data_IF_080442795524
#
_entry.id   IF_080442795524
#
_cell.length_a   1.000
_cell.length_b   1.000
_cell.length_c   1.000
_cell.angle_alpha   90.00
_cell.angle_beta   90.00
_cell.angle_gamma   90.00
#
_symmetry.space_group_name_H-M   'P 1'
#
loop_
_entity.id
_entity.type
_entity.pdbx_description
1 polymer ?
#
# COMPACT_ATOMS: atom_id res chain seq x y z
N UNK A 1 -17.28 -11.19 8.15
CA UNK A 1 -18.26 -10.90 7.10
C UNK A 1 -19.50 -11.99 7.19
N UNK A 2 -19.22 -13.73 8.47
CA UNK A 2 -20.12 -13.89 8.31
C UNK A 2 -21.37 -13.77 9.48
N UNK A 3 -20.53 -12.74 10.51
CA UNK A 3 -21.56 -12.94 11.69
C UNK A 3 -22.80 -11.33 10.77
N UNK A 4 -22.33 -10.03 9.94
CA UNK A 4 -22.97 -9.45 9.61
C UNK A 4 -23.64 -10.16 8.52
N UNK A 5 -23.71 -10.73 7.78
CA UNK A 5 -24.61 -11.71 7.17
C UNK A 5 -25.93 -11.99 7.38
N UNK A 6 -25.11 -13.18 9.06
CA UNK A 6 -26.35 -14.02 9.44
C UNK A 6 -26.59 -13.53 10.69
N UNK A 7 -26.67 -12.23 11.17
CA UNK A 7 -26.71 -11.90 12.27
C UNK A 7 -26.53 -12.30 13.72
N UNK A 8 -25.50 -13.42 13.26
CA UNK A 8 -25.20 -14.43 15.06
C UNK A 8 -24.03 -14.59 14.14
N UNK A 9 -22.97 -15.21 15.57
CA UNK A 9 -22.11 -15.89 15.36
C UNK A 9 -22.50 -17.12 14.76
N UNK A 10 -21.47 -17.97 13.68
CA UNK A 10 -21.27 -18.97 13.04
C UNK A 10 -20.03 -20.07 13.78
N UNK A 11 -20.53 -21.07 14.66
CA UNK A 11 -19.70 -21.77 15.26
C UNK A 11 -18.70 -22.46 14.41
N UNK A 12 -17.24 -21.79 14.17
CA UNK A 12 -16.94 -22.71 12.95
C UNK A 12 -15.78 -23.37 13.64
N UNK A 13 -14.88 -24.61 12.79
CA UNK A 13 -13.98 -25.52 13.75
C UNK A 13 -13.00 -24.67 14.17
N UNK A 14 -13.19 -23.81 13.54
CA UNK A 14 -11.71 -22.44 14.33
C UNK A 14 -11.77 -21.74 15.73
N UNK A 15 -13.36 -22.06 15.63
CA UNK A 15 -13.81 -21.60 17.37
C UNK A 15 -13.65 -22.52 17.93
N UNK A 16 -13.54 -23.96 17.75
CA UNK A 16 -13.31 -24.88 18.77
C UNK A 16 -12.12 -25.04 19.38
N UNK A 17 -10.78 -24.98 18.23
CA UNK A 17 -9.66 -24.25 18.42
C UNK A 17 -9.04 -23.38 19.30
N UNK A 18 -10.08 -22.24 19.05
CA UNK A 18 -9.81 -21.02 20.50
C UNK A 18 -10.08 -21.79 21.67
N UNK A 19 -11.13 -22.28 21.86
CA UNK A 19 -11.53 -22.59 23.21
C UNK A 19 -10.58 -23.63 24.49
N UNK A 20 -9.36 -23.85 23.38
CA UNK A 20 -8.34 -25.14 24.13
C UNK A 20 -7.11 -24.39 24.92
N UNK A 21 -7.07 -22.83 24.75
CA UNK A 21 -6.03 -22.17 25.10
C UNK A 21 -6.39 -21.26 25.71
N UNK A 22 -6.00 -21.15 27.34
CA UNK A 22 -5.84 -19.67 28.30
C UNK A 22 -4.88 -19.24 27.85
N UNK A 23 -5.05 -18.27 26.76
CA UNK A 23 -4.22 -17.36 26.13
C UNK A 23 -3.89 -16.17 27.19
N UNK A 24 -2.46 -15.97 27.83
CA UNK A 24 -1.83 -15.33 28.63
C UNK A 24 -1.81 -13.91 27.33
N UNK A 25 -2.28 -12.70 27.85
CA UNK A 25 -1.92 -11.31 27.39
C UNK A 25 -0.89 -10.93 27.24
N UNK A 26 -0.18 -11.50 25.43
CA UNK A 26 0.84 -10.63 25.49
C UNK A 26 1.24 -11.02 23.96
N UNK A 27 0.15 -9.89 23.36
CA UNK A 27 0.85 -9.75 21.90
C UNK A 27 0.55 -8.30 21.86
N UNK A 28 0.95 -6.88 21.93
CA UNK A 28 0.60 -6.15 21.30
C UNK A 28 2.24 -4.97 21.11
N UNK A 29 2.73 -5.72 20.38
CA UNK A 29 3.69 -5.31 19.40
C UNK A 29 3.43 -4.65 18.11
N UNK A 30 2.74 -3.79 18.33
CA UNK A 30 1.67 -2.44 17.43
C UNK A 30 2.71 -1.56 16.66
N UNK A 31 3.15 -1.23 17.84
CA UNK A 31 4.11 -0.10 18.22
C UNK A 31 5.38 0.36 16.78
N UNK A 32 5.79 -0.48 15.80
CA UNK A 32 6.59 -0.83 15.01
C UNK A 32 6.14 -0.39 14.14
N UNK A 33 5.03 -0.59 13.53
CA UNK A 33 3.90 0.64 12.47
C UNK A 33 3.88 1.50 12.25
N UNK A 34 3.80 2.12 13.22
CA UNK A 34 3.44 3.96 13.44
C UNK A 34 4.85 5.05 12.84
N UNK A 35 5.91 4.24 12.29
CA UNK A 35 7.06 5.20 12.22
C UNK A 35 7.06 4.75 10.27
N UNK A 36 6.91 3.67 9.50
CA UNK A 36 6.51 3.94 8.44
C UNK A 36 6.12 4.80 7.43
N UNK A 37 4.75 4.68 7.91
CA UNK A 37 3.67 5.34 7.19
C UNK A 37 4.23 6.96 6.95
N UNK A 38 4.92 7.97 7.94
CA UNK A 38 5.56 8.93 8.13
C UNK A 38 6.04 9.03 6.73
N UNK A 39 7.30 8.03 6.35
CA UNK A 39 8.10 8.19 5.15
C UNK A 39 7.68 8.57 3.84
N UNK A 40 6.13 7.92 3.44
CA UNK A 40 5.45 7.95 2.34
C UNK A 40 4.10 8.84 1.80
N UNK A 41 4.62 10.28 2.42
CA UNK A 41 3.94 11.37 1.93
C UNK A 41 4.57 12.00 0.46
N UNK A 42 3.94 12.70 -0.11
CA UNK A 42 4.70 13.30 -1.77
C UNK A 42 4.10 14.87 -1.74
N UNK A 43 4.78 15.44 -2.34
CA UNK A 43 4.26 17.11 -2.27
C UNK A 43 3.95 17.08 -3.89
N UNK A 44 2.73 18.03 -4.22
CA UNK A 44 2.76 18.66 -5.74
C UNK A 44 3.65 19.15 -6.17
N UNK A 45 4.04 18.51 -7.36
CA UNK A 45 4.98 18.96 -8.17
C UNK A 45 6.21 18.06 -8.11
N UNK A 46 5.91 17.17 -7.29
CA UNK A 46 7.51 16.12 -7.07
C UNK A 46 7.75 15.22 -8.00
N UNK A 47 8.95 15.01 -8.53
CA UNK A 47 8.92 13.91 -9.64
C UNK A 47 9.27 12.58 -8.73
N UNK A 48 8.19 12.00 -9.22
CA UNK A 48 8.51 10.28 -8.89
C UNK A 48 8.52 9.33 -10.13
N UNK A 49 8.55 8.25 -9.74
CA UNK A 49 8.18 6.83 -9.95
C UNK A 49 6.59 6.49 -10.02
N UNK A 50 5.79 6.07 -10.90
CA UNK A 50 4.90 5.33 -10.49
C UNK A 50 4.71 4.04 -11.18
N UNK A 51 3.81 3.38 -10.07
CA UNK A 51 3.92 1.66 -10.55
C UNK A 51 3.10 1.66 -12.22
N UNK A 52 3.43 1.03 -13.29
CA UNK A 52 2.66 1.14 -14.68
C UNK A 52 2.43 -0.43 -14.67
N UNK A 53 1.04 -0.61 -14.79
CA UNK A 53 0.32 -1.73 -14.87
C UNK A 53 -0.16 -2.82 -16.43
N UNK A 54 0.07 -1.24 -17.50
CA UNK A 54 -0.11 -1.82 -18.55
C UNK A 54 0.49 -3.00 -19.72
N UNK A 55 1.47 -3.92 -18.60
CA UNK A 55 2.38 -4.82 -19.18
C UNK A 55 2.19 -5.72 -18.00
N UNK A 56 1.03 -6.84 -17.85
CA UNK A 56 1.20 -7.62 -16.44
C UNK A 56 2.29 -8.84 -16.34
N UNK A 57 3.11 -9.09 -17.86
CA UNK A 57 4.32 -9.62 -17.21
C UNK A 57 5.63 -8.94 -17.00
N UNK A 58 5.50 -7.72 -17.04
CA UNK A 58 6.55 -6.86 -16.51
C UNK A 58 6.31 -5.55 -15.52
N UNK A 59 7.32 -5.73 -14.63
CA UNK A 59 7.22 -4.50 -14.00
C UNK A 59 7.57 -3.82 -13.87
N UNK A 60 6.88 -2.49 -14.79
CA UNK A 60 7.18 -1.53 -15.68
C UNK A 60 7.33 0.04 -14.02
N UNK A 61 8.20 0.83 -14.27
CA UNK A 61 7.82 1.93 -13.55
C UNK A 61 8.04 3.23 -14.22
N UNK A 62 7.24 3.98 -14.40
CA UNK A 62 7.24 5.00 -15.02
C UNK A 62 7.55 6.70 -14.57
N UNK A 63 8.12 7.53 -14.98
CA UNK A 63 8.57 8.62 -14.71
C UNK A 63 7.15 9.64 -14.66
N UNK A 64 7.04 10.15 -13.31
CA UNK A 64 5.92 11.16 -13.24
C UNK A 64 5.98 12.20 -12.35
N UNK A 65 4.66 13.17 -12.48
CA UNK A 65 5.15 14.00 -11.90
C UNK A 65 3.63 14.21 -11.09
N UNK A 66 3.44 14.34 -9.56
CA UNK A 66 2.34 14.70 -9.01
C UNK A 66 1.67 16.36 -8.71
N UNK A 67 0.68 16.10 -10.06
CA UNK A 67 -0.48 17.11 -10.37
C UNK A 67 -0.95 17.23 -8.85
N UNK A 68 -1.33 16.46 -8.35
CA UNK A 68 -2.51 16.62 -7.24
C UNK A 68 -2.69 15.23 -6.19
N UNK A 69 -3.11 15.64 -4.53
CA UNK A 69 -3.17 14.76 -3.58
C UNK A 69 -4.64 14.91 -3.69
N UNK A 70 -5.34 14.02 -4.30
CA UNK A 70 -6.67 13.22 -3.48
C UNK A 70 -7.34 12.60 -2.25
N UNK A 71 -6.24 12.74 -1.38
CA UNK A 71 -6.21 12.24 0.14
C UNK A 71 -5.30 11.77 1.07
N UNK A 72 -5.07 11.13 2.08
CA UNK A 72 -3.67 10.87 2.20
C UNK A 72 -2.84 9.84 1.89
N UNK A 73 -3.23 8.86 1.01
CA UNK A 73 -2.45 8.12 0.21
C UNK A 73 -3.05 8.12 -1.28
N UNK A 74 -3.72 8.76 -1.51
CA UNK A 74 -4.13 8.81 -2.99
C UNK A 74 -3.62 9.51 -3.79
N UNK A 75 -3.33 9.56 -4.98
CA UNK A 75 -2.33 10.41 -5.22
C UNK A 75 -2.64 10.78 -6.95
N UNK A 76 -2.76 11.63 -7.96
CA UNK A 76 -3.05 12.09 -9.31
C UNK A 76 -1.28 12.43 -9.88
N UNK A 77 -0.59 11.29 -10.25
CA UNK A 77 0.57 11.38 -11.47
C UNK A 77 0.40 12.08 -12.46
N UNK A 78 0.91 12.79 -13.42
CA UNK A 78 1.02 12.81 -14.74
C UNK A 78 2.37 12.28 -15.18
N UNK A 79 2.09 10.97 -16.31
CA UNK A 79 3.00 10.65 -16.86
C UNK A 79 4.12 11.48 -17.94
N UNK A 80 5.18 11.27 -18.29
CA UNK A 80 6.10 12.32 -19.07
C UNK A 80 5.25 12.44 -20.40
N UNK A 81 4.45 11.42 -21.17
CA UNK A 81 3.48 10.89 -21.77
C UNK A 81 2.34 11.74 -21.99
N UNK A 82 2.31 12.36 -21.04
CA UNK A 82 0.90 13.45 -20.96
C UNK A 82 -0.82 12.35 -20.28
N UNK A 83 0.27 11.61 -19.64
CA UNK A 83 -1.27 10.56 -19.30
C UNK A 83 -1.31 10.71 -17.69
N UNK A 84 -2.57 10.46 -16.59
CA UNK A 84 -3.11 11.33 -15.86
C UNK A 84 -3.48 9.84 -15.27
N UNK A 85 -2.61 9.42 -14.12
CA UNK A 85 -2.36 7.75 -13.33
C UNK A 85 -2.79 8.40 -11.92
N UNK A 86 -4.35 7.71 -11.53
CA UNK A 86 -4.85 7.56 -10.25
C UNK A 86 -3.93 6.65 -9.44
N UNK A 87 -2.99 6.47 -8.27
CA UNK A 87 -2.25 5.92 -7.44
C UNK A 87 -2.10 5.98 -6.28
N UNK A 88 -1.93 4.68 -5.53
CA UNK A 88 -1.84 4.77 -3.90
C UNK A 88 -0.18 5.16 -3.60
N UNK A 89 -0.07 5.54 -2.61
CA UNK A 89 1.33 5.77 -1.80
C UNK A 89 2.39 4.88 -2.32
N UNK A 90 1.94 3.99 -1.69
CA UNK A 90 2.73 2.43 -1.99
C UNK A 90 2.99 2.03 -3.70
N UNK A 91 2.17 2.60 -4.51
CA UNK A 91 2.37 2.00 -5.74
C UNK A 91 3.72 3.53 -6.30
N UNK A 92 3.74 4.00 -5.70
CA UNK A 92 5.00 5.62 -5.73
C UNK A 92 5.92 5.65 -5.46
N UNK A 93 7.34 6.16 -5.59
CA UNK A 93 8.37 5.59 -5.30
C UNK A 93 9.45 6.85 -5.73
N UNK A 94 9.66 7.91 -4.37
CA UNK A 94 10.98 9.30 -4.85
C UNK A 94 11.76 8.95 -5.73
N UNK A 95 11.84 9.78 -6.68
CA UNK A 95 13.27 9.70 -7.68
C UNK A 95 14.30 9.73 -6.77
N UNK A 96 14.45 9.80 -5.90
CA UNK A 96 16.02 9.71 -5.03
C UNK A 96 16.23 8.18 -4.02
N UNK A 97 14.91 7.64 -4.49
CA UNK A 97 15.26 6.27 -3.86
C UNK A 97 15.30 5.05 -4.75
N UNK A 98 15.35 5.25 -5.95
CA UNK A 98 15.55 4.17 -6.88
C UNK A 98 17.08 3.50 -6.87
N UNK A 99 17.40 2.29 -6.89
CA UNK A 99 18.60 1.31 -6.64
C UNK A 99 19.39 1.42 -7.89
N UNK A 100 20.75 1.56 -7.42
CA UNK A 100 21.64 1.30 -8.03
C UNK A 100 21.92 -0.64 -8.76
N UNK A 101 20.78 -0.67 -8.89
CA UNK A 101 20.44 -2.68 -9.50
C UNK A 101 20.22 -2.77 -10.68
N UNK A 102 20.42 -2.13 -11.94
CA UNK A 102 20.33 -2.28 -13.38
C UNK A 102 21.68 -2.16 -13.52
N UNK A 103 22.65 -2.97 -13.26
CA UNK A 103 23.88 -3.97 -14.71
C UNK A 103 24.09 -5.09 -13.42
N UNK A 104 23.37 -6.34 -13.80
CA UNK A 104 23.87 -7.74 -14.39
C UNK A 104 22.85 -8.32 -15.58
#
# INVERSE_FOLDING_TARGET
PSYLMFGRKINTRFDQLLKSKKVSPKWNNNNKKLADSATRRFEVSDCVYAREYTRPNKRGWIQAKIIEKLGTHLYLCETSDGRILKRHADQIIRSGKFYADTEQ
#
